data_IF_540296694470
#
_entry.id   IF_540296694470
#
_cell.length_a   1.000
_cell.length_b   1.000
_cell.length_c   1.000
_cell.angle_alpha   90.00
_cell.angle_beta   90.00
_cell.angle_gamma   90.00
#
_symmetry.space_group_name_H-M   'P 1'
#
loop_
_entity.id
_entity.type
_entity.pdbx_description
1 polymer ?
#
# COMPACT_ATOMS: atom_id res chain seq x y z
N UNK A 1 -2.21 11.59 -18.47
CA UNK A 1 -3.35 10.98 -18.11
C UNK A 1 -3.52 9.73 -18.33
N UNK A 2 -3.19 8.21 -17.39
CA UNK A 2 -3.32 7.12 -17.99
C UNK A 2 -5.10 6.84 -18.75
N UNK A 3 -5.05 6.22 -19.70
CA UNK A 3 -6.32 5.50 -20.66
C UNK A 3 -6.53 4.32 -20.06
N UNK A 4 -8.44 3.96 -19.85
CA UNK A 4 -8.75 3.08 -19.37
C UNK A 4 -7.99 1.58 -19.78
N UNK A 5 -7.17 1.13 -21.11
CA UNK A 5 -7.02 0.04 -21.20
C UNK A 5 -5.44 0.29 -20.65
N UNK A 6 -4.56 0.82 -20.49
CA UNK A 6 -3.14 1.30 -19.70
C UNK A 6 -3.59 0.93 -18.43
N UNK A 7 -4.65 1.48 -17.39
CA UNK A 7 -5.23 1.30 -16.26
C UNK A 7 -5.48 -0.43 -16.08
N UNK A 8 -6.04 -0.95 -16.71
CA UNK A 8 -6.01 -2.07 -17.18
C UNK A 8 -4.86 -2.46 -17.00
N UNK A 9 -4.29 -2.81 -17.97
CA UNK A 9 -2.99 -2.89 -17.85
C UNK A 9 -1.97 -2.90 -16.90
N UNK A 10 -2.22 -2.22 -16.46
CA UNK A 10 -1.32 -1.85 -14.40
C UNK A 10 -2.05 -2.27 -13.30
N UNK A 11 -3.21 -2.64 -13.44
CA UNK A 11 -3.97 -3.25 -12.24
C UNK A 11 -3.39 -4.85 -13.16
N UNK A 12 -3.81 -5.19 -13.78
CA UNK A 12 -3.50 -6.70 -14.25
C UNK A 12 -2.42 -7.33 -13.70
N UNK A 13 -0.88 -6.51 -13.77
CA UNK A 13 0.12 -6.91 -13.76
C UNK A 13 1.07 -6.22 -12.42
N UNK A 14 -0.18 -5.45 -11.78
CA UNK A 14 -0.04 -4.83 -10.18
C UNK A 14 0.28 -5.97 -9.28
N UNK A 15 2.07 -5.38 -8.61
CA UNK A 15 2.31 -6.79 -7.56
C UNK A 15 2.71 -5.94 -6.12
N UNK A 16 2.73 -4.35 -6.36
CA UNK A 16 2.73 -3.96 -5.10
C UNK A 16 1.30 -2.77 -5.35
N UNK A 17 1.34 -2.25 -4.14
CA UNK A 17 -0.50 -1.87 -3.94
C UNK A 17 -0.05 -0.13 -4.37
N UNK A 18 1.27 0.28 -4.94
CA UNK A 18 1.22 1.87 -5.72
C UNK A 18 0.84 0.98 -7.52
N UNK A 19 0.67 0.12 -7.90
CA UNK A 19 0.88 -0.47 -8.62
C UNK A 19 -0.79 -0.36 -9.24
N UNK A 20 -2.02 -0.04 -8.89
CA UNK A 20 -3.43 -0.17 -8.57
C UNK A 20 -3.45 1.06 -9.02
N UNK A 21 -4.15 1.44 -9.82
CA UNK A 21 -4.33 2.97 -10.38
C UNK A 21 -5.12 3.63 -9.23
N UNK A 22 -6.25 3.02 -8.98
CA UNK A 22 -7.19 2.91 -7.88
C UNK A 22 -6.69 3.63 -6.64
N UNK A 23 -6.07 2.51 -6.18
CA UNK A 23 -5.09 3.00 -4.96
C UNK A 23 -4.32 4.19 -5.00
N UNK A 24 -3.85 4.04 -6.16
CA UNK A 24 -2.75 5.44 -5.71
C UNK A 24 -3.19 6.95 -5.77
N UNK A 25 -4.52 6.70 -7.01
CA UNK A 25 -5.44 7.81 -6.79
C UNK A 25 -5.98 8.43 -5.51
N UNK A 26 -6.63 7.28 -4.82
CA UNK A 26 -7.51 7.81 -4.05
C UNK A 26 -6.36 8.53 -2.33
N UNK A 27 -5.28 7.31 -1.95
CA UNK A 27 -4.32 7.55 -1.26
C UNK A 27 -3.33 8.71 -1.50
N UNK A 28 -3.08 9.14 -2.48
CA UNK A 28 -2.10 10.30 -3.29
C UNK A 28 -3.03 11.72 -3.30
N UNK A 29 -4.36 11.58 -4.03
CA UNK A 29 -5.03 12.43 -4.76
C UNK A 29 -4.72 12.68 -6.15
N UNK A 30 -4.06 12.19 -6.80
CA UNK A 30 -3.01 12.47 -7.89
C UNK A 30 -3.67 11.59 -8.99
N UNK A 31 -3.38 12.29 -10.41
CA UNK A 31 -4.01 11.80 -11.87
C UNK A 31 -2.48 10.43 -11.86
N UNK A 32 -3.06 9.06 -12.22
CA UNK A 32 -2.04 8.39 -12.97
C UNK A 32 -1.70 8.44 -14.43
N UNK A 33 -0.65 8.35 -14.35
CA UNK A 33 0.32 8.39 -15.78
C UNK A 33 1.34 7.17 -16.07
N UNK A 34 1.50 6.51 -17.66
CA UNK A 34 2.60 5.80 -17.61
C UNK A 34 3.35 6.62 -18.75
N UNK A 35 4.83 6.10 -18.24
CA UNK A 35 6.16 6.38 -18.89
C UNK A 35 7.21 4.95 -19.20
N UNK A 36 6.69 4.22 -20.45
CA UNK A 36 6.74 3.01 -20.25
C UNK A 36 6.08 1.78 -20.14
N UNK A 37 6.68 1.02 -19.04
CA UNK A 37 6.08 0.60 -17.69
C UNK A 37 6.25 0.69 -16.47
N UNK A 38 6.11 2.22 -16.41
CA UNK A 38 6.31 2.37 -15.00
C UNK A 38 5.03 3.67 -14.83
N UNK A 39 4.61 3.36 -13.46
CA UNK A 39 3.27 3.67 -12.99
C UNK A 39 3.59 4.83 -12.31
N UNK A 40 3.51 6.66 -12.27
CA UNK A 40 3.05 7.47 -11.71
C UNK A 40 1.97 8.60 -11.50
N UNK A 41 1.94 9.25 -10.61
CA UNK A 41 0.76 10.10 -10.18
C UNK A 41 1.37 11.52 -10.10
N UNK A 42 0.38 12.18 -10.61
CA UNK A 42 0.67 13.81 -10.80
C UNK A 42 0.26 14.64 -10.07
N UNK A 43 0.26 15.41 -8.86
CA UNK A 43 -1.09 16.13 -8.10
C UNK A 43 0.18 17.33 -7.80
N UNK A 44 -0.92 18.54 -8.30
CA UNK A 44 -0.14 19.79 -7.62
C UNK A 44 1.15 20.25 -7.64
N UNK A 45 2.10 19.96 -9.12
CA UNK A 45 3.48 19.85 -9.10
C UNK A 45 4.26 19.10 -8.29
N UNK A 46 3.34 18.10 -7.53
CA UNK A 46 4.20 16.83 -6.73
C UNK A 46 3.95 15.20 -7.79
N UNK A 47 5.16 14.91 -7.92
CA UNK A 47 5.25 13.42 -8.69
C UNK A 47 5.12 12.40 -8.10
N UNK A 48 4.96 11.60 -7.93
CA UNK A 48 5.04 10.10 -7.40
C UNK A 48 5.38 9.19 -8.34
N UNK A 49 6.55 8.76 -8.15
CA UNK A 49 7.36 7.68 -9.37
C UNK A 49 6.88 6.64 -9.28
N UNK A 50 6.40 5.38 -8.99
CA UNK A 50 6.54 3.85 -9.01
C UNK A 50 7.82 3.43 -9.57
N UNK A 51 8.81 3.50 -8.89
CA UNK A 51 10.09 3.03 -9.59
C UNK A 51 9.93 1.15 -10.03
N UNK A 52 8.89 0.86 -9.88
CA UNK A 52 8.63 -0.80 -10.02
C UNK A 52 8.23 -1.09 -11.35
N UNK A 53 8.78 -1.66 -12.22
CA UNK A 53 8.16 -2.11 -13.75
C UNK A 53 7.45 -3.33 -13.28
N UNK A 54 6.25 -2.45 -14.37
CA UNK A 54 4.97 -3.70 -14.51
C UNK A 54 5.43 -5.15 -15.17
N UNK A 55 6.49 -4.99 -16.15
CA UNK A 55 6.32 -5.75 -16.85
C UNK A 55 7.52 -6.87 -16.73
N UNK A 56 9.21 -5.62 -16.50
CA UNK A 56 10.12 -6.35 -17.02
C UNK A 56 10.99 -6.36 -14.93
N UNK A 57 12.39 -6.88 -15.04
CA UNK A 57 13.12 -6.56 -13.98
C UNK A 57 13.81 -6.05 -13.93
N UNK A 58 13.97 -4.83 -12.99
CA UNK A 58 14.23 -4.12 -12.57
C UNK A 58 15.48 -3.41 -12.95
N UNK A 59 15.69 -2.44 -13.26
CA UNK A 59 16.76 -1.93 -13.91
C UNK A 59 16.56 -0.27 -13.63
N UNK A 60 17.76 -0.28 -12.71
CA UNK A 60 18.22 1.37 -12.79
C UNK A 60 18.28 2.32 -13.76
N UNK A 61 19.35 2.45 -14.50
CA UNK A 61 19.29 2.52 -15.25
C UNK A 61 18.13 3.00 -16.41
N UNK A 62 17.25 2.05 -16.65
CA UNK A 62 16.20 2.50 -17.70
C UNK A 62 15.47 3.18 -16.21
N UNK A 63 14.82 2.85 -15.10
CA UNK A 63 13.91 3.70 -14.04
C UNK A 63 14.26 5.07 -14.36
N UNK A 64 16.09 5.48 -13.94
CA UNK A 64 16.44 6.78 -14.04
C UNK A 64 16.27 7.41 -15.02
N UNK A 65 16.01 6.86 -16.42
CA UNK A 65 15.81 7.13 -17.84
C UNK A 65 14.19 7.76 -17.98
N UNK A 66 13.56 7.08 -17.85
CA UNK A 66 12.00 7.31 -17.67
C UNK A 66 11.40 8.34 -16.49
N UNK A 67 12.19 7.82 -15.15
CA UNK A 67 11.61 9.05 -14.46
C UNK A 67 12.43 10.65 -14.52
N UNK A 68 13.59 10.79 -15.27
CA UNK A 68 14.04 11.93 -15.93
C UNK A 68 12.78 12.43 -17.22
N UNK A 69 12.45 11.78 -18.13
CA UNK A 69 11.21 11.65 -18.90
C UNK A 69 10.28 12.37 -18.15
N UNK A 70 9.89 11.81 -17.21
CA UNK A 70 9.10 11.63 -16.11
C UNK A 70 8.39 13.67 -16.22
N UNK A 71 10.05 13.91 -14.95
CA UNK A 71 10.11 15.06 -14.77
C UNK A 71 10.18 16.51 -15.73
N UNK A 72 10.53 15.93 -17.48
CA UNK A 72 10.53 16.62 -18.55
C UNK A 72 9.33 16.95 -18.55
N UNK A 73 8.75 16.07 -19.00
CA UNK A 73 7.16 16.04 -18.91
C UNK A 73 6.23 16.89 -18.52
N UNK A 74 6.48 16.61 -16.87
CA UNK A 74 5.43 17.57 -15.86
C UNK A 74 6.14 18.65 -15.40
N UNK A 75 7.26 18.84 -15.30
CA UNK A 75 7.87 19.44 -14.78
C UNK A 75 8.09 19.77 -13.24
N UNK A 76 7.68 18.87 -12.67
CA UNK A 76 7.40 18.87 -10.85
C UNK A 76 8.35 19.55 -9.90
N UNK A 77 7.80 20.41 -8.95
CA UNK A 77 8.81 20.73 -8.06
C UNK A 77 9.24 19.74 -6.74
N UNK A 78 8.59 18.79 -6.81
CA UNK A 78 8.71 17.81 -6.14
C UNK A 78 8.64 16.45 -5.99
N UNK A 79 9.66 15.55 -5.76
CA UNK A 79 9.40 14.02 -6.86
C UNK A 79 9.54 13.19 -5.70
N UNK A 80 8.73 12.25 -5.29
CA UNK A 80 8.80 11.28 -4.76
C UNK A 80 8.98 9.79 -5.19
N UNK A 81 10.14 9.04 -5.01
CA UNK A 81 10.68 7.89 -5.76
C UNK A 81 10.46 6.89 -5.04
N UNK A 82 9.56 5.65 -5.32
CA UNK A 82 9.79 4.64 -4.30
C UNK A 82 9.87 3.53 -5.44
N UNK A 83 11.31 3.04 -5.43
CA UNK A 83 12.19 2.03 -5.68
C UNK A 83 12.91 1.21 -5.39
N UNK A 84 13.38 0.03 -5.85
CA UNK A 84 14.43 -0.53 -4.77
C UNK A 84 15.57 -0.48 -4.34
N UNK A 85 15.91 0.70 -5.27
CA UNK A 85 17.39 1.53 -5.32
C UNK A 85 17.52 2.30 -5.98
N UNK A 86 18.65 3.25 -5.52
CA UNK A 86 18.52 4.59 -5.78
C UNK A 86 20.21 5.00 -5.55
N UNK A 87 21.07 5.16 -6.77
CA UNK A 87 22.70 5.07 -6.88
C UNK A 87 22.99 6.83 -6.29
N UNK A 88 22.41 7.30 -6.96
CA UNK A 88 22.57 8.90 -7.20
C UNK A 88 22.23 9.53 -6.22
N UNK A 89 23.55 10.67 -5.78
CA UNK A 89 23.64 11.43 -4.87
C UNK A 89 22.20 12.12 -4.99
N UNK A 90 22.14 12.93 -3.49
CA UNK A 90 21.12 13.85 -3.66
C UNK A 90 19.64 12.98 -3.14
N UNK A 91 18.64 14.14 -2.66
CA UNK A 91 17.41 13.95 -2.18
C UNK A 91 17.65 13.20 -0.49
N UNK A 92 16.39 13.31 0.24
CA UNK A 92 16.59 12.66 1.70
C UNK A 92 15.36 11.52 1.24
N UNK A 93 16.51 10.88 2.12
CA UNK A 93 16.23 9.16 2.09
C UNK A 93 15.17 8.74 3.34
N UNK A 94 14.18 8.06 3.35
CA UNK A 94 13.45 7.35 4.36
C UNK A 94 14.56 5.87 4.42
N UNK A 95 14.00 5.31 5.35
CA UNK A 95 14.77 3.93 6.28
C UNK A 95 14.17 2.64 5.00
N UNK A 96 14.72 2.05 4.92
CA UNK A 96 15.02 0.82 4.00
C UNK A 96 13.92 -0.14 4.44
N UNK A 97 12.92 -0.62 4.02
CA UNK A 97 12.22 -1.36 4.28
C UNK A 97 11.52 -2.60 2.99
N UNK A 98 10.59 -3.54 3.27
CA UNK A 98 10.96 -4.64 2.57
C UNK A 98 9.09 -4.77 2.48
N UNK A 99 8.47 -5.09 0.86
CA UNK A 99 7.22 -6.30 1.18
C UNK A 99 7.86 -7.56 1.16
N UNK A 100 6.96 -7.91 1.69
CA UNK A 100 6.61 -9.53 1.98
C UNK A 100 5.25 -10.06 1.14
N UNK A 101 5.89 -11.09 0.90
CA UNK A 101 4.97 -12.13 -0.37
C UNK A 101 4.29 -13.48 0.11
N UNK A 102 4.02 -13.83 0.58
CA UNK A 102 2.80 -15.22 0.24
C UNK A 102 2.80 -16.00 -0.74
N UNK A 103 3.41 -17.18 -0.97
CA UNK A 103 3.01 -17.81 -2.04
C UNK A 103 1.85 -19.25 -1.77
N UNK A 104 0.56 -18.84 -2.63
CA UNK A 104 -0.37 -19.00 -2.35
C UNK A 104 -0.48 -20.83 -2.85
N UNK A 105 0.19 -21.17 -3.76
CA UNK A 105 0.42 -22.78 -4.25
C UNK A 105 1.47 -23.38 -3.01
N UNK A 106 2.42 -23.00 -2.73
CA UNK A 106 3.29 -23.55 -1.52
C UNK A 106 2.93 -23.59 -0.25
N UNK A 107 2.30 -22.27 0.19
CA UNK A 107 2.00 -21.95 1.79
C UNK A 107 0.96 -23.02 2.42
N UNK A 108 1.57 -23.44 3.18
CA UNK A 108 0.87 -24.16 4.43
C UNK A 108 0.55 -23.26 6.11
N UNK A 109 -0.40 -23.53 6.63
CA UNK A 109 -1.12 -22.77 7.53
C UNK A 109 -0.31 -23.44 8.45
N UNK A 110 0.50 -23.07 9.24
CA UNK A 110 1.82 -23.59 10.66
C UNK A 110 0.46 -24.24 11.69
N UNK A 111 0.83 -25.23 12.42
CA UNK A 111 -0.07 -25.52 13.46
C UNK A 111 -0.36 -24.40 14.45
N UNK A 112 0.72 -23.37 15.44
CA UNK A 112 0.68 -22.84 16.01
C UNK A 112 -0.71 -21.55 15.90
N UNK A 113 -0.54 -21.64 14.28
CA UNK A 113 -1.56 -20.22 13.71
C UNK A 113 -2.92 -20.60 14.00
N UNK A 114 -3.15 -22.30 12.92
CA UNK A 114 -4.38 -22.95 13.43
C UNK A 114 -4.71 -23.34 14.58
N UNK A 115 -4.05 -22.87 15.81
CA UNK A 115 -4.78 -23.00 17.07
C UNK A 115 -4.93 -21.69 17.50
N UNK A 116 -4.72 -20.51 17.03
CA UNK A 116 -5.27 -19.11 17.18
C UNK A 116 -6.44 -18.82 16.25
N UNK A 117 -6.67 -19.57 14.80
CA UNK A 117 -7.63 -19.24 14.28
C UNK A 117 -8.81 -19.87 14.54
N UNK A 118 -8.02 -21.26 15.29
CA UNK A 118 -9.48 -22.25 15.97
C UNK A 118 -9.99 -21.56 17.09
N UNK A 119 -9.16 -21.05 18.25
CA UNK A 119 -9.52 -20.08 19.22
C UNK A 119 -10.26 -18.80 18.87
N UNK A 120 -9.86 -18.04 17.64
CA UNK A 120 -10.76 -17.03 17.55
C UNK A 120 -11.61 -17.68 16.53
N UNK A 121 -11.87 -17.88 16.29
CA UNK A 121 -13.51 -18.97 15.55
C UNK A 121 -14.51 -19.32 16.59
N UNK A 122 -14.05 -19.34 17.73
CA UNK A 122 -14.99 -19.88 18.71
C UNK A 122 -15.99 -18.42 19.12
N UNK A 123 -15.48 -17.63 19.51
CA UNK A 123 -15.50 -16.12 19.48
C UNK A 123 -15.93 -15.37 18.42
N UNK A 124 -15.41 -15.76 17.06
CA UNK A 124 -15.89 -14.46 16.28
C UNK A 124 -16.33 -14.94 15.08
N UNK A 125 -16.82 -14.25 14.00
CA UNK A 125 -17.35 -14.92 12.62
C UNK A 125 -16.72 -13.91 11.62
N UNK A 126 -16.13 -14.30 10.76
CA UNK A 126 -15.53 -13.77 9.47
C UNK A 126 -16.52 -13.32 8.74
N UNK A 127 -17.04 -12.01 8.14
CA UNK A 127 -18.07 -11.26 7.11
C UNK A 127 -17.11 -10.72 6.17
N UNK A 128 -17.81 -11.17 4.87
CA UNK A 128 -16.64 -10.05 3.76
C UNK A 128 -18.05 -9.22 3.00
N UNK A 129 -17.73 -7.80 2.71
CA UNK A 129 -18.21 -7.16 2.07
C UNK A 129 -17.48 -6.05 1.85
N UNK A 130 -17.53 -5.05 1.00
CA UNK A 130 -17.33 -3.62 0.59
C UNK A 130 -18.16 -2.33 1.72
N UNK A 131 -18.98 -2.74 2.49
CA UNK A 131 -19.26 -1.63 3.69
C UNK A 131 -18.27 -0.87 4.52
N UNK A 132 -18.30 0.28 4.89
CA UNK A 132 -17.38 0.72 5.75
C UNK A 132 -18.45 1.86 6.62
N UNK A 133 -18.38 1.66 7.60
CA UNK A 133 -19.29 2.41 8.68
C UNK A 133 -18.95 2.72 9.80
N UNK A 134 -19.35 3.72 10.73
CA UNK A 134 -18.77 4.45 11.91
C UNK A 134 -18.29 3.19 13.05
N UNK A 135 -18.56 2.22 13.17
CA UNK A 135 -17.65 1.32 13.69
C UNK A 135 -16.11 0.97 13.19
N UNK A 136 -15.92 1.34 11.89
CA UNK A 136 -14.73 0.85 11.42
C UNK A 136 -14.17 2.13 11.18
N UNK A 137 -14.64 3.40 11.09
CA UNK A 137 -14.27 4.71 11.63
C UNK A 137 -13.64 4.98 12.76
N UNK A 138 -14.26 3.98 14.02
CA UNK A 138 -13.94 3.85 15.63
C UNK A 138 -12.41 3.49 15.37
N UNK A 139 -12.78 1.99 14.43
CA UNK A 139 -11.28 1.44 14.69
C UNK A 139 -10.12 2.37 14.89
N UNK A 140 -10.05 2.89 13.77
CA UNK A 140 -9.28 3.50 12.90
C UNK A 140 -9.13 4.53 14.17
N UNK A 141 -9.50 5.90 14.44
CA UNK A 141 -9.45 6.76 15.48
C UNK A 141 -8.98 6.36 16.58
N UNK A 142 -9.46 4.88 17.50
CA UNK A 142 -8.88 4.19 18.64
C UNK A 142 -7.75 4.16 18.67
N UNK A 143 -7.23 3.69 17.12
CA UNK A 143 -5.91 3.21 16.78
C UNK A 143 -5.11 4.58 16.46
N UNK A 144 -5.48 5.45 15.80
CA UNK A 144 -4.54 6.84 15.88
C UNK A 144 -4.75 7.63 17.43
N UNK A 145 -5.27 7.52 18.16
CA UNK A 145 -5.67 8.20 19.09
C UNK A 145 -4.47 7.53 20.20
N UNK A 146 -4.21 6.54 20.22
CA UNK A 146 -3.25 5.71 21.03
C UNK A 146 -2.07 5.57 20.92
N UNK A 147 -1.76 6.12 19.62
CA UNK A 147 0.04 5.87 19.00
C UNK A 147 0.10 7.02 18.46
N UNK A 148 1.82 7.44 18.71
CA UNK A 148 2.10 8.60 17.10
C UNK A 148 2.40 7.63 15.87
N UNK A 149 1.54 8.50 15.57
CA UNK A 149 1.31 8.28 14.09
C UNK A 149 2.04 9.02 12.80
N UNK A 150 2.86 8.90 11.99
CA UNK A 150 3.29 9.94 11.02
C UNK A 150 1.90 10.94 10.26
N UNK A 151 1.89 11.55 9.95
CA UNK A 151 1.36 12.87 9.70
C UNK A 151 0.59 12.03 8.20
N UNK A 152 1.50 11.86 7.20
CA UNK A 152 0.97 10.68 5.94
C UNK A 152 0.67 9.90 6.21
N UNK A 153 0.59 8.46 7.23
CA UNK A 153 0.03 7.23 7.64
C UNK A 153 -1.51 7.59 8.11
N UNK A 154 -1.57 8.84 9.10
CA UNK A 154 -2.67 9.84 9.31
C UNK A 154 -3.69 10.18 8.31
N UNK A 155 -3.61 10.02 7.17
CA UNK A 155 -3.70 11.20 6.07
C UNK A 155 -4.54 9.57 5.23
N UNK A 156 -3.74 8.45 4.89
CA UNK A 156 -4.00 7.64 4.34
C UNK A 156 -5.13 6.54 5.05
N UNK A 157 -4.77 6.93 6.55
CA UNK A 157 -5.95 5.90 6.94
C UNK A 157 -6.98 6.77 6.97
N UNK A 158 -7.13 8.04 7.18
CA UNK A 158 -8.50 8.98 6.80
C UNK A 158 -8.94 8.76 5.50
N UNK A 159 -8.30 8.54 4.60
CA UNK A 159 -9.01 7.93 2.92
C UNK A 159 -9.77 6.65 2.87
N UNK A 160 -9.75 5.81 3.67
CA UNK A 160 -9.64 4.33 3.68
C UNK A 160 -11.39 4.26 3.24
N UNK A 161 -12.74 5.05 3.47
CA UNK A 161 -13.45 4.95 3.24
C UNK A 161 -13.45 5.15 1.55
N UNK A 162 -13.12 6.40 1.62
CA UNK A 162 -12.74 6.59 0.03
C UNK A 162 -12.29 5.97 -0.91
N UNK A 163 -11.57 4.94 -0.58
CA UNK A 163 -10.83 4.28 -1.27
C UNK A 163 -12.13 2.80 -1.59
N UNK A 164 -12.59 2.32 -0.20
CA UNK A 164 -13.64 1.63 -0.72
C UNK A 164 -14.73 2.00 -1.65
N UNK A 165 -14.90 2.85 -1.69
CA UNK A 165 -16.40 3.75 -1.77
C UNK A 165 -15.90 3.68 -3.22
N UNK A 166 -14.54 3.86 -3.85
CA UNK A 166 -13.90 4.52 -5.45
C UNK A 166 -13.33 3.10 -6.08
N UNK A 167 -13.09 2.21 -5.36
CA UNK A 167 -12.37 0.56 -6.03
C UNK A 167 -13.74 -0.61 -5.75
N UNK A 168 -13.70 -0.92 -7.23
CA UNK A 168 -14.55 -2.63 -6.80
C UNK A 168 -13.92 -3.28 -6.26
N UNK A 169 -12.57 -3.86 -6.65
CA UNK A 169 -11.88 -4.84 -6.29
C UNK A 169 -10.92 -4.89 -4.75
N UNK A 170 -11.31 -3.52 -4.22
CA UNK A 170 -11.13 -3.59 -2.51
C UNK A 170 -12.53 -4.30 -1.89
N UNK A 171 -12.26 -4.69 -0.56
CA UNK A 171 -12.64 -5.59 0.15
C UNK A 171 -12.48 -5.27 1.58
N UNK A 172 -13.38 -5.33 2.55
CA UNK A 172 -13.27 -5.22 3.83
C UNK A 172 -13.68 -6.81 4.11
N UNK A 173 -13.09 -7.40 5.25
CA UNK A 173 -13.18 -8.58 6.35
C UNK A 173 -13.51 -8.21 7.78
N UNK A 174 -15.02 -8.11 8.58
CA UNK A 174 -14.90 -8.08 9.30
C UNK A 174 -14.64 -9.24 10.48
N UNK A 175 -14.14 -9.00 11.84
CA UNK A 175 -14.76 -10.47 12.80
C UNK A 175 -15.82 -9.73 13.81
N UNK A 176 -16.48 -9.83 13.65
CA UNK A 176 -17.70 -9.68 14.54
C UNK A 176 -18.08 -11.28 15.29
N UNK A 177 -18.64 -10.82 16.43
CA UNK A 177 -18.80 -11.97 17.88
C UNK A 177 -20.44 -12.42 17.41
N UNK A 178 -21.11 -12.94 18.03
CA UNK A 178 -22.30 -13.15 18.36
C UNK A 178 -23.76 -12.12 18.33
N UNK A 179 -23.32 -11.13 19.10
CA UNK A 179 -23.72 -9.71 19.09
C UNK A 179 -23.65 -9.02 18.04
N UNK A 180 -22.97 -9.17 17.10
CA UNK A 180 -22.58 -8.25 16.52
C UNK A 180 -21.63 -7.12 16.36
N UNK A 181 -20.79 -7.30 18.07
CA UNK A 181 -19.65 -6.51 17.75
C UNK A 181 -18.35 -6.61 17.03
N UNK A 182 -17.96 -5.62 16.60
CA UNK A 182 -16.48 -5.30 15.64
C UNK A 182 -15.44 -5.58 16.74
N UNK A 183 -14.72 -6.55 16.33
CA UNK A 183 -13.55 -6.87 17.42
C UNK A 183 -12.30 -6.86 16.12
N UNK A 184 -12.16 -6.54 15.40
CA UNK A 184 -11.03 -6.10 13.90
C UNK A 184 -11.60 -5.99 12.65
N UNK A 185 -10.60 -5.24 11.41
CA UNK A 185 -10.91 -5.66 10.22
C UNK A 185 -9.72 -5.67 9.53
N UNK A 186 -10.30 -6.48 8.06
CA UNK A 186 -8.80 -6.08 7.34
C UNK A 186 -9.55 -5.41 5.95
N UNK A 187 -8.60 -4.64 5.39
CA UNK A 187 -8.89 -3.87 3.93
C UNK A 187 -8.13 -4.97 2.89
N UNK A 188 -8.36 -5.35 2.11
CA UNK A 188 -7.92 -6.18 0.90
C UNK A 188 -8.34 -5.84 -0.27
N UNK A 189 -7.45 -5.51 -1.30
CA UNK A 189 -7.76 -5.39 -2.84
C UNK A 189 -7.38 -6.68 -3.65
N UNK A 190 -8.47 -7.07 -4.49
CA UNK A 190 -8.49 -8.21 -5.21
C UNK A 190 -8.30 -7.98 -7.35
N UNK A 191 -7.72 -6.31 -7.48
CA UNK A 191 -7.63 -5.91 -8.95
C UNK A 191 -6.41 -6.54 -9.85
N UNK A 192 -5.11 -6.93 -8.99
CA UNK A 192 -4.78 -7.31 -9.80
C UNK A 192 -4.43 -8.78 -10.36
N UNK A 193 -4.43 -9.54 -11.47
CA UNK A 193 -4.53 -10.44 -11.87
C UNK A 193 -3.82 -12.11 -11.19
N UNK A 194 -2.73 -11.90 -10.53
CA UNK A 194 -1.79 -13.03 -9.55
C UNK A 194 -1.81 -12.25 -8.27
N UNK A 195 -2.28 -11.42 -8.00
CA UNK A 195 -1.99 -10.83 -6.67
C UNK A 195 -3.30 -10.75 -6.09
N UNK A 196 -3.17 -10.57 -4.73
CA UNK A 196 -4.48 -10.10 -3.23
C UNK A 196 -3.17 -9.07 -2.84
N UNK A 197 -3.67 -7.92 -2.05
CA UNK A 197 -2.83 -7.01 -1.60
C UNK A 197 -3.77 -7.29 0.25
N UNK A 198 -2.79 -7.18 1.22
CA UNK A 198 -3.55 -7.23 2.48
C UNK A 198 -2.50 -5.62 3.10
N UNK A 199 -4.12 -4.66 3.11
CA UNK A 199 -3.75 -3.41 2.98
C UNK A 199 -3.61 -2.50 4.51
N UNK A 200 -4.73 -3.17 4.82
CA UNK A 200 -4.78 -2.37 6.37
C UNK A 200 -5.35 -3.30 7.29
N UNK A 201 -5.32 -3.63 8.60
CA UNK A 201 -5.61 -4.66 9.83
C UNK A 201 -5.61 -3.66 10.70
N UNK A 202 -7.08 -3.57 11.65
CA UNK A 202 -7.50 -2.82 12.70
C UNK A 202 -8.04 -3.84 13.66
N UNK A 203 -7.40 -3.91 14.99
CA UNK A 203 -8.29 -4.32 15.77
C UNK A 203 -8.48 -3.68 17.08
N UNK A 204 -9.84 -3.56 17.65
CA UNK A 204 -10.41 -3.75 18.64
C UNK A 204 -9.32 -3.93 20.12
N UNK A 205 -9.18 -2.58 20.62
CA UNK A 205 -8.66 -2.71 21.89
C UNK A 205 -9.58 -3.13 23.12
N UNK A 206 -10.83 -2.42 23.32
CA UNK A 206 -12.04 -2.31 24.04
C UNK A 206 -12.13 -3.98 23.92
N UNK A 207 -12.49 -4.55 22.77
CA UNK A 207 -12.75 -5.73 22.74
C UNK A 207 -11.75 -6.39 22.31
N UNK A 208 -10.71 -7.10 23.11
CA UNK A 208 -9.51 -7.71 22.19
C UNK A 208 -10.08 -9.66 22.20
N UNK A 209 -10.42 -9.90 20.83
CA UNK A 209 -9.90 -11.38 21.15
C UNK A 209 -8.66 -11.77 20.33
N UNK A 210 -8.17 -12.93 21.37
CA UNK A 210 -7.17 -13.17 20.44
C UNK A 210 -6.91 -14.19 19.51
N UNK A 211 -6.22 -13.92 18.50
CA UNK A 211 -5.83 -14.32 17.26
C UNK A 211 -6.97 -13.49 16.02
N UNK A 212 -7.83 -12.59 16.32
CA UNK A 212 -8.22 -11.85 15.32
C UNK A 212 -7.99 -11.79 14.09
N UNK A 213 -6.37 -10.86 14.41
CA UNK A 213 -5.75 -10.75 13.07
C UNK A 213 -5.53 -11.90 12.35
N UNK A 214 -5.30 -13.07 12.57
CA UNK A 214 -4.86 -14.86 11.99
C UNK A 214 -5.86 -15.16 11.40
N UNK A 215 -7.29 -14.74 12.12
CA UNK A 215 -9.09 -15.19 11.37
C UNK A 215 -9.16 -14.32 10.62
N UNK A 216 -9.03 -13.34 10.46
CA UNK A 216 -9.35 -11.82 9.41
C UNK A 216 -7.97 -13.03 8.16
N UNK A 217 -7.02 -12.57 8.40
CA UNK A 217 -5.45 -13.19 7.11
C UNK A 217 -6.01 -13.96 6.65
N UNK A 218 -6.81 -15.35 7.76
CA UNK A 218 -7.18 -16.51 6.82
C UNK A 218 -7.80 -16.35 5.99
N UNK A 219 -9.00 -16.02 6.57
CA UNK A 219 -10.37 -15.40 5.51
C UNK A 219 -9.70 -14.58 4.17
N UNK A 220 -8.99 -13.37 4.30
CA UNK A 220 -8.39 -12.98 2.95
C UNK A 220 -7.89 -14.07 2.10
N UNK A 221 -7.13 -14.79 2.34
CA UNK A 221 -5.95 -15.99 2.18
C UNK A 221 -6.91 -16.64 1.07
N UNK A 222 -8.17 -16.65 1.73
CA UNK A 222 -9.09 -17.96 1.38
C UNK A 222 -10.07 -17.63 -0.31
N UNK A 223 -10.20 -16.57 0.12
CA UNK A 223 -10.70 -15.75 -0.72
C UNK A 223 -9.87 -15.23 -2.38
N UNK A 224 -8.69 -14.91 -1.78
CA UNK A 224 -7.65 -15.02 -2.37
C UNK A 224 -7.08 -16.46 -3.54
N UNK A 225 -7.09 -17.41 -2.83
CA UNK A 225 -7.34 -18.75 -3.45
C UNK A 225 -8.38 -18.74 -4.29
N UNK A 226 -9.94 -18.50 -3.87
CA UNK A 226 -10.92 -18.92 -4.51
C UNK A 226 -10.95 -17.83 -5.86
N UNK A 227 -9.98 -16.59 -5.56
CA UNK A 227 -10.09 -15.59 -7.14
C UNK A 227 -9.03 -16.01 -7.75
N UNK A 228 -8.37 -16.95 -7.81
CA UNK A 228 -7.36 -17.84 -8.39
C UNK A 228 -6.12 -16.98 -7.80
N UNK A 229 -6.06 -16.15 -6.77
CA UNK A 229 -4.63 -15.28 -7.03
C UNK A 229 -3.28 -16.54 -6.70
N UNK A 230 -2.32 -16.05 -7.20
CA UNK A 230 -0.82 -16.73 -6.78
C UNK A 230 -0.17 -16.39 -5.53
N UNK A 231 -0.45 -15.11 -5.28
CA UNK A 231 0.48 -14.19 -4.13
C UNK A 231 -0.65 -13.63 -3.24
N UNK A 232 -0.41 -13.43 -1.66
CA UNK A 232 -0.71 -12.68 -1.30
C UNK A 232 0.51 -11.04 -1.08
N UNK A 233 0.08 -10.38 -1.93
CA UNK A 233 1.20 -8.84 -0.77
C UNK A 233 0.87 -8.63 0.15
N UNK A 234 1.52 -8.92 1.47
CA UNK A 234 1.41 -8.72 2.96
C UNK A 234 1.58 -7.19 3.35
N UNK A 235 2.16 -6.21 2.59
CA UNK A 235 2.44 -5.15 2.70
C UNK A 235 4.33 -5.36 3.53
N UNK A 236 4.37 -4.02 3.21
CA UNK A 236 5.76 -3.32 4.24
C UNK A 236 6.06 -3.85 5.53
N UNK A 237 7.10 -4.42 6.09
CA UNK A 237 7.84 -4.90 7.08
C UNK A 237 7.43 -3.52 8.24
N UNK A 238 7.58 -1.92 8.21
CA UNK A 238 6.99 -1.32 9.02
C UNK A 238 7.45 -1.13 9.96
N UNK A 239 7.54 -2.38 10.84
CA UNK A 239 8.41 -2.37 12.58
C UNK A 239 8.37 -4.22 12.62
N UNK A 240 8.91 -4.48 13.57
CA UNK A 240 9.46 -5.74 13.70
C UNK A 240 8.34 -7.22 14.40
N UNK A 241 6.95 -6.17 14.87
CA UNK A 241 6.14 -6.97 15.36
C UNK A 241 5.14 -6.84 13.93
N UNK A 242 5.21 -6.07 13.09
CA UNK A 242 4.56 -6.38 11.78
C UNK A 242 5.13 -7.67 10.61
N UNK A 243 6.42 -7.01 10.63
CA UNK A 243 7.22 -8.47 9.99
C UNK A 243 7.17 -9.48 10.91
N UNK A 244 7.38 -9.93 12.14
CA UNK A 244 7.10 -11.13 12.50
C UNK A 244 5.51 -11.93 12.28
N UNK A 245 4.70 -10.86 12.15
CA UNK A 245 3.33 -11.41 11.91
C UNK A 245 3.40 -12.27 10.41
N UNK A 246 4.05 -11.46 9.58
CA UNK A 246 4.24 -11.61 8.25
C UNK A 246 4.80 -12.99 8.02
N UNK A 247 6.13 -13.04 8.72
CA UNK A 247 6.95 -14.49 8.86
C UNK A 247 6.59 -15.14 9.21
N UNK A 248 5.47 -15.15 10.44
CA UNK A 248 4.89 -16.35 11.19
C UNK A 248 4.21 -16.82 10.21
N UNK A 249 3.31 -16.56 8.97
CA UNK A 249 2.47 -16.96 8.08
C UNK A 249 3.37 -17.12 7.25
N UNK A 250 4.54 -17.53 7.30
CA UNK A 250 5.41 -18.15 5.81
C UNK A 250 5.62 -16.90 4.91
N UNK A 251 5.29 -15.52 4.90
CA UNK A 251 5.88 -14.54 3.92
C UNK A 251 7.32 -14.52 4.14
N UNK A 252 7.70 -14.29 3.01
CA UNK A 252 8.86 -13.66 3.00
C UNK A 252 9.21 -12.17 2.31
N UNK A 253 10.28 -11.93 2.75
CA UNK A 253 10.71 -10.35 1.83
C UNK A 253 11.36 -11.02 0.32
N UNK A 254 10.54 -9.87 -0.47
CA UNK A 254 10.40 -10.56 -1.85
C UNK A 254 11.11 -9.23 -2.59
N UNK A 255 10.79 -7.62 -2.49
CA UNK A 255 11.21 -6.25 -2.96
C UNK A 255 11.41 -5.77 -1.85
N UNK A 256 12.65 -4.93 -1.97
CA UNK A 256 13.42 -3.90 -1.14
C UNK A 256 12.17 -2.36 -1.62
N UNK A 257 12.34 -1.75 -0.41
CA UNK A 257 11.53 -0.53 -0.77
C UNK A 257 12.22 0.40 0.04
N UNK A 258 12.57 1.67 -0.93
CA UNK A 258 12.86 2.77 -0.19
C UNK A 258 12.33 3.87 -1.13
N UNK A 259 11.97 5.07 0.02
CA UNK A 259 11.78 6.33 -0.67
C UNK A 259 12.23 7.37 -0.53
N UNK A 260 12.06 8.06 -2.00
CA UNK A 260 13.56 8.81 -1.94
C UNK A 260 12.67 10.35 -2.52
N UNK A 261 12.88 11.52 -1.70
CA UNK A 261 12.62 12.54 -1.81
C UNK A 261 13.29 13.07 -2.66
N UNK A 262 13.27 13.72 -3.96
CA UNK A 262 13.93 14.74 -4.79
C UNK A 262 13.34 16.10 -4.84
N UNK A 263 14.04 17.26 -4.93
CA UNK A 263 13.56 18.71 -5.12
C UNK A 263 14.50 18.94 -5.98
N UNK A 264 14.00 19.02 -7.50
CA UNK A 264 14.24 18.90 -8.48
C UNK A 264 15.09 20.89 -8.83
N UNK A 265 15.99 20.76 -9.04
CA UNK A 265 16.83 22.07 -8.59
C UNK A 265 15.89 23.35 -9.97
N UNK A 266 15.35 24.40 -10.00
CA UNK A 266 14.50 25.39 -10.35
C UNK A 266 15.84 25.63 -10.93
N UNK A 267 16.27 25.76 -12.44
CA UNK A 267 17.10 26.61 -13.44
C UNK A 267 17.53 27.50 -12.64
N UNK A 268 18.21 28.33 -12.05
CA UNK A 268 19.27 28.90 -11.76
C UNK A 268 18.57 30.61 -11.67
N UNK A 269 18.24 30.82 -12.81
CA UNK A 269 17.86 31.89 -13.45
C UNK A 269 16.72 32.66 -12.97
N UNK A 270 15.95 31.99 -11.76
CA UNK A 270 14.69 32.42 -10.97
C UNK A 270 15.33 32.93 -9.83
N UNK A 271 16.77 32.26 -9.00
CA UNK A 271 17.11 32.52 -7.90
C UNK A 271 17.97 33.80 -7.62
N UNK A 272 18.39 34.72 -9.09
CA UNK A 272 18.68 35.81 -9.19
C UNK A 272 17.83 36.87 -9.20
N UNK A 273 16.64 36.75 -9.63
CA UNK A 273 15.61 37.43 -9.28
C UNK A 273 15.06 37.68 -7.94
N UNK A 274 14.94 36.74 -6.88
CA UNK A 274 14.51 36.76 -5.93
C UNK A 274 15.31 37.38 -4.59
N UNK A 275 16.65 37.18 -5.03
CA UNK A 275 17.70 37.43 -4.29
C UNK A 275 18.01 39.10 -4.23
N UNK A 276 17.41 39.98 -5.66
CA UNK A 276 17.32 41.00 -5.72
C UNK A 276 16.28 42.05 -4.87
N UNK A 277 15.02 41.43 -4.67
CA UNK A 277 13.74 41.87 -4.15
C UNK A 277 13.77 41.82 -2.30
N UNK A 278 14.55 41.05 -1.69
CA UNK A 278 14.85 41.10 -0.10
C UNK A 278 16.79 41.98 0.47
N UNK A 279 17.03 42.76 -0.30
CA UNK A 279 18.28 43.25 -0.18
C UNK A 279 17.30 44.63 -0.22
N UNK A 280 17.07 45.65 0.65
CA UNK A 280 16.60 46.90 0.85
C UNK A 280 16.13 46.96 2.19
#
# INVERSE_FOLDING_TARGET
MITPAEEQFSARHAYVPEHLPGYGRAFSGGEAFLVGDYLGYLREGTLIFVGYPLEETYNEKKMKALLAEAMRRFQPFRVALMAPSYSEPGGERKAVDYYYRLDLRSSRIPSKIKNMIHRAGRELRVEKSREFDAEHQKLIDDFLGSREVEEGTRVIFQKIADYLSSVPAAMVFDARDSQGRLAGFDVADFGSEEYAFYLFNFRSRKFPVPGTSDLLLQALIQEARNQRKFYVNLGLGTNEGVAFFKRKWGGMSFLQHEIILLSPRRPSFLNSIFRGMFSA
#
